data_IF_101441878683
#
_entry.id   IF_101441878683
#
_cell.length_a   1.000
_cell.length_b   1.000
_cell.length_c   1.000
_cell.angle_alpha   90.00
_cell.angle_beta   90.00
_cell.angle_gamma   90.00
#
_symmetry.space_group_name_H-M   'P 1'
#
loop_
_entity.id
_entity.type
_entity.pdbx_description
1 polymer ?
#
# COMPACT_ATOMS: atom_id res chain seq x y z
N UNK A 1 -21.23 2.25 13.75
CA UNK A 1 -22.23 1.39 14.20
C UNK A 1 -21.51 0.04 15.55
N UNK A 2 -21.93 0.28 16.89
CA UNK A 2 -22.24 -0.51 17.21
C UNK A 2 -21.89 -1.98 17.44
N UNK A 3 -22.61 -2.41 16.47
CA UNK A 3 -23.12 -3.23 15.73
C UNK A 3 -21.59 -4.41 15.51
N UNK A 4 -21.33 -3.21 14.37
CA UNK A 4 -19.90 -3.33 13.18
C UNK A 4 -18.85 -3.67 14.68
N UNK A 5 -18.50 -2.76 15.17
CA UNK A 5 -17.41 -2.58 16.50
C UNK A 5 -17.63 -3.89 16.86
N UNK A 6 -18.81 -4.38 17.75
CA UNK A 6 -18.95 -5.65 18.30
C UNK A 6 -18.33 -7.08 17.63
N UNK A 7 -19.17 -6.87 16.15
CA UNK A 7 -18.93 -8.14 15.58
C UNK A 7 -17.20 -8.44 15.02
N UNK A 8 -16.82 -7.29 15.01
CA UNK A 8 -15.36 -7.13 14.58
C UNK A 8 -14.56 -7.73 15.76
N UNK A 9 -14.60 -7.44 17.16
CA UNK A 9 -14.11 -7.70 18.26
C UNK A 9 -14.59 -9.46 18.63
N UNK A 10 -15.62 -9.73 18.22
CA UNK A 10 -16.12 -10.77 18.25
C UNK A 10 -15.27 -11.97 17.70
N UNK A 11 -15.39 -11.29 16.00
CA UNK A 11 -14.92 -12.48 15.52
C UNK A 11 -12.87 -12.76 15.65
N UNK A 12 -12.57 -11.62 15.71
CA UNK A 12 -10.84 -11.10 16.19
C UNK A 12 -11.01 -12.18 17.62
N UNK A 13 -11.52 -11.90 18.52
CA UNK A 13 -11.09 -12.93 19.66
C UNK A 13 -11.41 -14.60 19.38
N UNK A 14 -12.57 -14.83 18.31
CA UNK A 14 -12.93 -16.06 17.92
C UNK A 14 -11.65 -17.27 17.00
N UNK A 15 -11.21 -15.66 16.30
CA UNK A 15 -9.93 -16.23 15.11
C UNK A 15 -9.04 -16.05 16.46
N UNK A 16 -8.46 -15.37 17.18
CA UNK A 16 -7.70 -15.89 18.31
C UNK A 16 -7.79 -17.37 19.25
N UNK A 17 -8.78 -17.33 19.60
CA UNK A 17 -8.86 -18.82 20.48
C UNK A 17 -9.08 -20.07 19.02
N UNK A 18 -9.25 -19.88 17.86
CA UNK A 18 -9.28 -21.23 17.21
C UNK A 18 -7.95 -21.68 16.47
N UNK A 19 -6.65 -20.29 17.06
CA UNK A 19 -5.49 -20.16 16.36
C UNK A 19 -4.68 -21.07 17.32
N UNK A 20 -5.17 -20.60 18.84
CA UNK A 20 -4.41 -21.70 20.10
C UNK A 20 -5.23 -22.88 20.39
N UNK A 21 -6.25 -23.05 19.50
CA UNK A 21 -6.80 -24.87 20.37
C UNK A 21 -6.67 -25.36 18.78
N UNK A 22 -6.21 -25.41 17.29
CA UNK A 22 -6.05 -25.89 16.24
C UNK A 22 -5.20 -26.86 16.37
N UNK A 23 -4.95 -28.16 16.04
CA UNK A 23 -4.17 -29.04 16.35
C UNK A 23 -2.64 -28.80 14.91
N UNK A 24 -3.97 -27.66 13.79
CA UNK A 24 -2.86 -27.32 12.67
C UNK A 24 -3.11 -25.96 12.61
N UNK A 25 -3.15 -25.16 13.14
CA UNK A 25 -3.19 -23.59 13.03
C UNK A 25 -3.08 -22.73 11.34
N UNK A 26 -3.33 -22.54 10.87
CA UNK A 26 -3.47 -21.55 9.78
C UNK A 26 -1.92 -20.78 9.86
N UNK A 27 -2.05 -20.33 11.18
CA UNK A 27 -0.55 -19.27 11.71
C UNK A 27 -0.14 -20.11 12.83
N UNK A 28 1.30 -20.73 12.50
CA UNK A 28 1.80 -21.39 13.49
C UNK A 28 2.78 -20.19 14.50
N UNK A 29 3.28 -20.34 15.43
CA UNK A 29 4.09 -18.66 16.30
C UNK A 29 5.48 -19.00 15.97
N UNK A 30 5.80 -20.25 14.93
CA UNK A 30 7.10 -20.11 13.98
C UNK A 30 7.28 -19.49 12.97
N UNK A 31 5.79 -19.45 12.13
CA UNK A 31 5.20 -18.25 10.92
C UNK A 31 5.71 -16.88 11.77
N UNK A 32 4.91 -17.03 12.52
CA UNK A 32 5.20 -15.36 13.34
C UNK A 32 6.59 -14.43 13.71
N UNK A 33 7.55 -15.88 13.94
CA UNK A 33 8.75 -15.60 14.59
C UNK A 33 9.89 -15.53 13.38
N UNK A 34 9.30 -15.60 12.46
CA UNK A 34 10.63 -15.52 11.36
C UNK A 34 10.48 -14.08 10.75
N UNK A 35 11.43 -13.29 11.05
CA UNK A 35 12.43 -12.28 10.98
C UNK A 35 12.01 -11.38 9.81
N UNK A 36 12.65 -12.17 8.69
CA UNK A 36 12.10 -12.22 7.00
C UNK A 36 10.82 -11.66 6.68
N UNK A 37 10.02 -13.01 6.92
CA UNK A 37 8.56 -12.36 6.67
C UNK A 37 7.69 -11.69 7.31
N UNK A 38 8.04 -11.32 8.49
CA UNK A 38 7.93 -10.20 9.06
C UNK A 38 8.21 -8.79 8.50
N UNK A 39 9.44 -8.79 7.85
CA UNK A 39 10.00 -7.70 7.20
C UNK A 39 9.56 -7.44 6.07
N UNK A 40 9.53 -8.21 5.45
CA UNK A 40 8.73 -8.54 4.00
C UNK A 40 7.07 -8.14 4.59
N UNK A 41 6.06 -8.61 5.10
CA UNK A 41 4.74 -8.27 5.42
C UNK A 41 4.66 -7.23 5.88
N UNK A 42 5.73 -5.87 6.70
CA UNK A 42 6.08 -4.84 7.57
C UNK A 42 5.66 -3.69 5.46
N UNK A 43 6.49 -4.53 4.85
CA UNK A 43 6.72 -3.69 3.64
C UNK A 43 5.72 -3.73 2.74
N UNK A 44 4.98 -4.78 2.62
CA UNK A 44 3.17 -4.76 2.25
C UNK A 44 2.31 -4.23 3.34
N UNK A 45 2.41 -3.91 4.08
CA UNK A 45 1.30 -3.66 4.97
C UNK A 45 1.51 -1.80 4.66
N UNK A 46 2.79 -1.30 4.98
CA UNK A 46 2.85 0.44 4.56
C UNK A 46 3.27 0.55 3.04
N UNK A 47 3.31 -0.75 2.24
CA UNK A 47 3.42 -0.28 0.86
C UNK A 47 1.76 0.23 0.24
N UNK A 48 0.59 -0.83 1.06
CA UNK A 48 -0.56 -0.89 0.50
C UNK A 48 -1.32 0.12 1.19
N UNK A 49 -0.72 0.88 2.11
CA UNK A 49 -1.52 1.61 3.64
C UNK A 49 -2.61 2.93 2.67
N UNK A 50 -2.04 3.54 1.34
CA UNK A 50 -2.52 4.37 0.35
C UNK A 50 -2.96 3.58 -0.38
N UNK A 51 -3.06 2.30 -0.98
CA UNK A 51 -3.89 1.62 -2.07
C UNK A 51 -5.67 2.05 -2.33
N UNK A 52 -5.99 2.30 -1.24
CA UNK A 52 -7.34 1.79 -0.94
C UNK A 52 -7.91 3.29 -1.30
N UNK A 53 -7.23 4.22 -0.73
CA UNK A 53 -7.16 5.16 -0.18
C UNK A 53 -7.41 6.13 -1.54
N UNK A 54 -6.52 6.50 -2.00
CA UNK A 54 -5.98 7.12 -3.74
C UNK A 54 -7.30 7.34 -3.92
N UNK A 55 -7.74 6.56 -4.47
CA UNK A 55 -9.07 6.49 -5.60
C UNK A 55 -9.84 7.79 -4.51
N UNK A 56 -10.18 7.19 -3.87
CA UNK A 56 -11.42 7.86 -2.90
C UNK A 56 -10.45 9.39 -2.54
N UNK A 57 -9.77 9.56 -2.04
CA UNK A 57 -8.96 10.81 -1.78
C UNK A 57 -8.94 11.65 -3.23
N UNK A 58 -8.56 11.05 -4.37
CA UNK A 58 -8.03 11.92 -5.62
C UNK A 58 -9.93 12.11 -6.20
N UNK A 59 -10.86 11.62 -5.82
CA UNK A 59 -12.13 11.94 -5.87
C UNK A 59 -12.46 13.37 -5.13
N UNK A 60 -12.47 13.07 -3.60
CA UNK A 60 -12.75 14.06 -2.60
C UNK A 60 -11.82 15.60 -3.11
N UNK A 61 -10.75 15.06 -3.69
CA UNK A 61 -9.92 16.44 -4.13
C UNK A 61 -10.89 17.07 -5.39
N UNK A 62 -11.23 16.11 -6.30
CA UNK A 62 -11.90 16.92 -7.49
C UNK A 62 -13.09 17.25 -7.25
N UNK A 63 -13.68 17.02 -5.97
CA UNK A 63 -15.22 17.70 -5.66
C UNK A 63 -15.24 18.48 -4.85
N UNK A 64 -13.97 18.66 -3.74
CA UNK A 64 -14.32 19.50 -2.46
C UNK A 64 -12.84 20.93 -2.53
N UNK A 65 -11.68 20.48 -3.72
CA UNK A 65 -10.82 21.43 -3.93
C UNK A 65 -11.44 22.24 -5.57
N UNK A 66 -11.52 21.06 -6.30
CA UNK A 66 -11.80 21.73 -8.04
C UNK A 66 -12.88 22.15 -8.26
N UNK A 67 -13.83 21.60 -7.47
CA UNK A 67 -14.84 21.91 -7.69
C UNK A 67 -15.51 20.78 -8.86
N UNK A 68 -15.00 19.59 -9.40
CA UNK A 68 -15.38 18.80 -10.34
C UNK A 68 -16.57 17.49 -10.17
N UNK A 69 -17.10 17.18 -10.43
CA UNK A 69 -17.83 16.15 -10.45
C UNK A 69 -17.06 14.92 -10.26
N UNK A 70 -17.67 14.07 -9.47
CA UNK A 70 -17.41 12.66 -9.45
C UNK A 70 -17.30 11.30 -10.78
N UNK A 71 -17.77 12.16 -11.76
CA UNK A 71 -17.97 11.10 -12.73
C UNK A 71 -16.54 11.18 -13.61
N UNK A 72 -16.61 12.97 -13.26
CA UNK A 72 -15.11 13.77 -14.07
C UNK A 72 -14.22 13.66 -13.66
N UNK A 73 -14.07 13.27 -12.09
CA UNK A 73 -12.65 13.08 -11.64
C UNK A 73 -12.46 11.35 -12.39
N UNK A 74 -13.60 10.46 -12.25
CA UNK A 74 -13.71 8.92 -12.24
C UNK A 74 -13.10 8.80 -13.74
N UNK A 75 -13.48 9.57 -14.84
CA UNK A 75 -13.17 9.70 -16.02
C UNK A 75 -11.40 10.08 -16.43
N UNK A 76 -10.75 10.98 -15.25
CA UNK A 76 -9.46 11.65 -14.97
C UNK A 76 -8.80 10.21 -15.03
N UNK A 77 -9.21 9.14 -13.68
CA UNK A 77 -8.97 8.26 -13.11
C UNK A 77 -8.34 7.13 -14.37
N UNK A 78 -9.32 7.00 -15.08
CA UNK A 78 -9.28 5.81 -16.39
C UNK A 78 -8.55 5.08 -16.82
N UNK A 79 -7.09 6.75 -17.13
CA UNK A 79 -6.37 6.49 -17.72
C UNK A 79 -5.28 6.19 -16.90
N UNK A 80 -4.94 6.32 -15.67
CA UNK A 80 -3.71 5.60 -14.94
C UNK A 80 -4.32 4.44 -14.30
N UNK A 81 -5.67 3.65 -14.33
CA UNK A 81 -5.77 2.75 -14.00
C UNK A 81 -5.63 1.42 -15.50
N UNK A 82 -5.76 2.02 -16.51
CA UNK A 82 -5.69 1.07 -17.77
C UNK A 82 -3.98 0.83 -17.53
N UNK A 83 -3.19 2.07 -17.77
CA UNK A 83 -2.00 1.73 -18.01
C UNK A 83 -1.60 0.92 -16.96
N UNK A 84 -1.76 0.98 -15.25
CA UNK A 84 -1.67 -0.03 -14.36
C UNK A 84 -2.09 -1.28 -15.11
N UNK A 85 -3.17 -1.57 -15.71
CA UNK A 85 -3.83 -2.89 -15.92
C UNK A 85 -2.87 -3.62 -17.27
N UNK A 86 -2.14 -2.24 -18.15
CA UNK A 86 -1.28 -2.90 -19.31
C UNK A 86 0.16 -3.28 -18.68
N UNK A 87 0.61 -2.82 -17.73
CA UNK A 87 1.76 -2.66 -17.14
C UNK A 87 1.87 -4.27 -16.63
N UNK A 88 0.53 -4.21 -16.09
CA UNK A 88 0.42 -5.61 -15.33
C UNK A 88 0.97 -6.72 -16.39
N UNK A 89 0.79 -6.79 -17.72
CA UNK A 89 1.20 -8.04 -18.12
C UNK A 89 2.78 -7.68 -18.84
N UNK A 90 3.50 -7.07 -18.39
CA UNK A 90 4.76 -6.56 -18.51
C UNK A 90 5.52 -6.57 -17.43
N UNK A 91 5.00 -6.58 -16.44
CA UNK A 91 5.22 -6.69 -15.31
C UNK A 91 6.58 -7.99 -15.29
N UNK A 92 6.13 -9.18 -15.44
CA UNK A 92 6.69 -10.62 -15.29
C UNK A 92 7.88 -10.39 -16.36
N UNK A 93 7.97 -10.34 -17.39
CA UNK A 93 9.48 -9.83 -18.28
C UNK A 93 10.55 -9.27 -17.75
N UNK A 94 9.90 -7.81 -17.14
CA UNK A 94 10.52 -6.80 -16.63
C UNK A 94 11.64 -7.05 -15.35
N UNK A 95 10.63 -8.06 -14.79
CA UNK A 95 11.11 -8.50 -13.59
C UNK A 95 12.03 -9.51 -13.51
N UNK A 96 12.10 -10.20 -14.70
CA UNK A 96 12.72 -11.21 -14.85
C UNK A 96 14.53 -10.58 -15.30
N UNK A 97 14.50 -9.52 -15.52
CA UNK A 97 15.60 -8.60 -15.95
C UNK A 97 16.13 -7.89 -15.32
N UNK A 98 15.43 -7.11 -14.08
CA UNK A 98 16.04 -6.61 -13.69
C UNK A 98 16.05 -7.26 -11.79
N UNK A 99 15.43 -8.04 -11.90
CA UNK A 99 15.17 -8.86 -10.42
C UNK A 99 14.25 -8.13 -9.16
N UNK A 100 13.82 -8.79 -8.48
CA UNK A 100 12.78 -8.72 -7.44
C UNK A 100 13.21 -7.35 -6.59
N UNK A 101 13.89 -7.17 -5.96
CA UNK A 101 14.69 -6.59 -5.41
C UNK A 101 14.89 -5.17 -5.95
N UNK A 102 15.01 -5.17 -7.04
CA UNK A 102 15.65 -3.84 -8.03
C UNK A 102 14.09 -3.27 -8.37
N UNK A 103 12.82 -4.35 -8.85
CA UNK A 103 11.49 -3.90 -9.07
C UNK A 103 10.75 -3.14 -7.83
N UNK A 104 11.23 -4.02 -6.52
CA UNK A 104 10.07 -3.65 -5.32
C UNK A 104 10.82 -2.42 -5.18
N UNK A 105 12.20 -1.79 -5.26
CA UNK A 105 12.55 -0.40 -4.94
C UNK A 105 11.99 0.44 -6.03
N UNK A 106 12.15 -0.28 -7.05
CA UNK A 106 11.16 0.92 -8.27
C UNK A 106 9.99 1.24 -7.93
N UNK A 107 9.05 0.50 -7.66
CA UNK A 107 7.70 0.09 -7.25
C UNK A 107 7.50 0.87 -5.88
N UNK A 108 8.03 0.96 -5.15
CA UNK A 108 8.00 1.96 -3.60
C UNK A 108 8.21 3.17 -4.20
N UNK A 109 9.78 3.12 -4.78
CA UNK A 109 9.67 4.76 -5.17
C UNK A 109 8.96 5.46 -6.11
N UNK A 110 8.27 4.87 -6.95
CA UNK A 110 7.24 5.66 -8.25
C UNK A 110 6.11 5.35 -7.18
N UNK A 111 5.38 4.84 -6.14
CA UNK A 111 4.30 4.69 -5.33
C UNK A 111 4.61 6.07 -4.47
N UNK A 112 5.35 6.23 -3.67
CA UNK A 112 5.91 7.70 -3.12
C UNK A 112 5.64 8.50 -3.54
N UNK A 113 6.70 8.63 -4.84
CA UNK A 113 6.82 9.80 -5.79
C UNK A 113 5.26 10.13 -6.41
N UNK A 114 4.33 9.22 -6.85
CA UNK A 114 2.81 9.77 -7.24
C UNK A 114 2.22 10.40 -5.80
N UNK A 115 2.33 9.65 -4.86
CA UNK A 115 1.76 10.60 -3.82
C UNK A 115 2.20 11.88 -3.62
N UNK A 116 3.61 12.02 -3.40
CA UNK A 116 4.26 13.04 -3.37
C UNK A 116 3.65 14.50 -4.86
N UNK A 117 3.39 13.56 -5.86
CA UNK A 117 3.17 14.52 -6.72
C UNK A 117 1.57 14.90 -7.34
N UNK A 118 1.14 14.18 -6.41
CA UNK A 118 -0.47 14.76 -5.81
C UNK A 118 -0.39 15.98 -4.94
N UNK A 119 0.16 15.73 -4.26
CA UNK A 119 0.33 16.83 -2.59
C UNK A 119 1.10 18.03 -3.05
N UNK A 120 1.83 17.98 -4.09
CA UNK A 120 2.66 19.56 -5.19
C UNK A 120 1.50 19.90 -6.12
N UNK A 121 0.66 19.09 -6.84
CA UNK A 121 -0.37 19.76 -7.14
C UNK A 121 -1.26 20.23 -6.99
N UNK A 122 -1.83 20.17 -5.71
CA UNK A 122 -3.18 20.20 -5.45
C UNK A 122 -2.52 21.98 -4.99
N UNK A 123 -2.30 22.85 -4.34
CA UNK A 123 -1.88 23.68 -3.68
C UNK A 123 -1.71 25.06 -5.29
N UNK A 124 -1.45 24.01 -6.30
CA UNK A 124 -1.21 25.08 -7.44
C UNK A 124 -2.41 25.02 -8.38
N UNK A 125 -3.42 24.29 -7.92
CA UNK A 125 -4.53 24.57 -8.66
C UNK A 125 -4.88 23.80 -10.21
N UNK A 126 -3.94 22.76 -10.10
CA UNK A 126 -3.84 21.87 -11.29
C UNK A 126 -4.94 20.92 -11.75
N UNK A 127 -5.99 21.41 -12.33
CA UNK A 127 -6.89 19.98 -12.63
C UNK A 127 -6.35 18.79 -13.10
N UNK A 128 -5.47 18.88 -14.23
CA UNK A 128 -4.68 18.10 -14.96
C UNK A 128 -4.30 17.10 -14.26
N UNK A 129 -3.42 17.52 -13.12
CA UNK A 129 -2.39 16.79 -12.36
C UNK A 129 -3.09 15.81 -11.63
N UNK A 130 -4.59 15.73 -11.46
CA UNK A 130 -5.16 14.56 -11.05
C UNK A 130 -5.46 13.22 -12.12
N UNK A 131 -5.46 13.68 -13.63
CA UNK A 131 -5.18 12.46 -14.30
C UNK A 131 -3.71 11.71 -14.18
N UNK A 132 -2.54 12.44 -14.41
CA UNK A 132 -1.10 12.94 -14.58
C UNK A 132 -0.25 11.81 -13.45
N UNK A 133 -0.74 12.39 -11.85
CA UNK A 133 0.08 12.29 -10.80
C UNK A 133 -0.33 10.92 -10.30
N UNK A 134 -1.54 10.46 -10.31
CA UNK A 134 -2.29 9.13 -10.10
C UNK A 134 -1.39 7.85 -11.14
N UNK A 135 -0.84 8.46 -12.27
CA UNK A 135 -0.46 7.20 -13.14
C UNK A 135 1.10 6.85 -13.08
N UNK A 136 1.96 8.58 -12.10
CA UNK A 136 3.12 7.53 -11.48
C UNK A 136 2.88 6.12 -10.24
N UNK A 137 1.87 6.34 -9.93
CA UNK A 137 1.58 6.06 -8.34
C UNK A 137 1.39 4.52 -9.27
N UNK A 138 0.39 4.47 -9.66
CA UNK A 138 -0.43 3.22 -10.51
C UNK A 138 0.82 2.40 -11.56
N UNK A 139 1.97 3.29 -12.20
CA UNK A 139 2.91 2.63 -12.16
C UNK A 139 3.95 1.83 -11.04
N UNK A 140 4.11 2.27 -10.26
CA UNK A 140 4.61 1.73 -9.25
C UNK A 140 4.05 0.63 -8.86
N UNK A 141 2.46 0.61 -8.75
CA UNK A 141 1.63 -0.40 -7.69
C UNK A 141 1.99 -1.81 -8.70
N UNK A 142 1.93 -1.38 -10.32
CA UNK A 142 1.90 -2.44 -11.53
C UNK A 142 3.10 -3.69 -10.86
N UNK A 143 4.28 -2.91 -10.29
CA UNK A 143 5.66 -3.20 -10.48
C UNK A 143 5.63 -3.77 -8.55
N UNK A 144 4.48 -3.70 -7.74
CA UNK A 144 4.69 -4.36 -6.51
C UNK A 144 4.41 -5.55 -6.10
N UNK A 145 2.99 -6.21 -6.51
CA UNK A 145 2.28 -6.76 -5.99
C UNK A 145 3.09 -8.19 -6.10
N UNK A 146 3.58 -8.32 -7.36
CA UNK A 146 4.14 -9.83 -7.67
C UNK A 146 5.14 -10.16 -7.04
N UNK A 147 6.72 -9.04 -7.39
CA UNK A 147 7.76 -9.31 -6.73
C UNK A 147 7.96 -9.38 -5.08
N UNK A 148 6.66 -8.47 -4.63
CA UNK A 148 7.20 -8.49 -3.11
C UNK A 148 6.56 -9.63 -2.29
N UNK A 149 4.84 -10.16 -3.05
CA UNK A 149 4.68 -11.86 -2.91
C UNK A 149 5.59 -12.48 -2.82
N UNK A 150 6.14 -12.95 -4.63
CA UNK A 150 7.03 -13.66 -4.44
C UNK A 150 8.73 -13.62 -3.46
N UNK A 151 8.62 -12.41 -2.71
CA UNK A 151 9.84 -12.19 -1.93
C UNK A 151 9.33 -12.42 -0.79
N UNK A 152 8.36 -12.94 -0.35
CA UNK A 152 7.69 -13.56 0.87
C UNK A 152 7.06 -14.94 0.85
N UNK A 153 7.09 -15.34 -0.22
CA UNK A 153 7.22 -16.89 -0.34
C UNK A 153 8.60 -17.14 -0.26
N UNK A 154 10.00 -17.05 -0.53
CA UNK A 154 11.14 -17.13 -0.24
C UNK A 154 11.48 -17.49 0.95
N UNK A 155 10.96 -16.71 1.80
CA UNK A 155 10.79 -16.42 3.27
C UNK A 155 10.74 -17.46 3.87
N UNK A 156 9.59 -18.52 3.89
CA UNK A 156 9.51 -20.18 4.24
C UNK A 156 9.18 -21.46 3.34
N UNK A 157 9.07 -22.46 4.18
CA UNK A 157 9.23 -23.20 2.97
C UNK A 157 8.36 -23.59 1.72
N UNK A 158 8.39 -24.05 0.81
CA UNK A 158 7.31 -24.53 -0.25
C UNK A 158 6.43 -24.74 0.25
N UNK A 159 6.40 -25.71 0.79
CA UNK A 159 4.44 -26.42 1.68
C UNK A 159 3.81 -25.17 2.14
N UNK A 160 4.92 -24.20 2.61
CA UNK A 160 3.93 -22.95 3.34
C UNK A 160 3.98 -22.36 2.59
N UNK A 161 3.71 -21.72 1.62
CA UNK A 161 3.68 -20.95 0.17
C UNK A 161 2.19 -20.52 0.23
N UNK A 162 1.80 -21.53 0.51
CA UNK A 162 -0.46 -20.98 0.39
C UNK A 162 -0.33 -20.18 1.87
N UNK A 163 0.03 -20.96 2.72
CA UNK A 163 0.01 -19.42 4.13
C UNK A 163 0.42 -18.35 3.83
N UNK A 164 1.55 -18.23 3.19
CA UNK A 164 2.07 -16.78 2.99
C UNK A 164 1.00 -15.98 2.12
N UNK A 165 0.62 -16.69 0.83
CA UNK A 165 -0.38 -15.71 0.11
C UNK A 165 -1.67 -15.34 0.71
N UNK A 166 -2.39 -16.43 1.18
CA UNK A 166 -3.14 -16.28 2.62
C UNK A 166 -3.45 -15.04 3.51
N UNK A 167 -2.32 -14.71 4.19
CA UNK A 167 -1.98 -13.68 5.08
C UNK A 167 -0.87 -12.87 4.41
N UNK A 168 -0.68 -12.54 3.40
CA UNK A 168 -0.95 -11.64 2.33
C UNK A 168 -1.94 -10.90 2.11
N UNK A 169 -3.11 -11.91 1.68
CA UNK A 169 -4.24 -11.38 1.63
C UNK A 169 -4.93 -10.67 3.02
N UNK A 170 -4.44 -11.11 3.91
CA UNK A 170 -4.97 -10.62 5.01
C UNK A 170 -4.66 -9.40 5.12
N UNK A 171 -3.49 -9.08 5.46
CA UNK A 171 -2.57 -7.91 5.87
C UNK A 171 -3.16 -6.93 4.58
N UNK A 172 -3.39 -7.02 3.37
CA UNK A 172 -3.93 -6.15 2.37
C UNK A 172 -5.08 -6.05 2.82
N UNK A 173 -5.79 -6.37 3.08
CA UNK A 173 -7.47 -6.35 3.70
C UNK A 173 -7.55 -5.22 4.80
N UNK A 174 -6.74 -5.63 6.17
CA UNK A 174 -6.40 -4.98 6.54
C UNK A 174 -5.82 -3.66 6.69
N UNK A 175 -4.69 -3.72 6.06
CA UNK A 175 -4.34 -2.45 5.49
C UNK A 175 -5.15 -1.21 5.31
N UNK A 176 -5.98 -1.54 4.11
CA UNK A 176 -6.83 -1.10 3.34
C UNK A 176 -7.65 -0.29 4.11
N UNK A 177 -8.37 -1.41 4.79
CA UNK A 177 -9.46 -0.84 6.18
C UNK A 177 -8.58 0.24 6.72
N UNK A 178 -8.22 -0.16 7.58
CA UNK A 178 -7.22 1.00 8.54
C UNK A 178 -6.65 2.60 7.57
N UNK A 179 -6.11 2.13 6.52
CA UNK A 179 -5.69 3.22 5.59
C UNK A 179 -7.04 4.13 5.16
N UNK A 180 -8.16 4.03 4.84
CA UNK A 180 -9.34 4.42 4.64
C UNK A 180 -10.00 4.78 5.70
N UNK A 181 -10.19 3.98 6.77
CA UNK A 181 -10.16 4.82 8.70
C UNK A 181 -9.28 6.03 9.07
N UNK A 182 -8.19 6.06 9.25
CA UNK A 182 -7.15 6.90 9.33
C UNK A 182 -7.09 8.14 7.90
N UNK A 183 -7.52 8.17 7.01
CA UNK A 183 -7.19 9.39 6.04
C UNK A 183 -8.75 9.52 6.10
N UNK A 184 -9.86 8.74 5.98
CA UNK A 184 -11.31 9.33 6.30
C UNK A 184 -11.49 10.26 7.95
N UNK A 185 -10.68 10.37 9.01
CA UNK A 185 -10.82 10.66 10.37
C UNK A 185 -9.97 11.66 10.14
N UNK A 186 -8.70 11.83 9.23
CA UNK A 186 -8.07 13.03 9.04
C UNK A 186 -8.52 13.91 8.45
N UNK A 187 -9.00 13.38 6.80
CA UNK A 187 -10.06 14.88 6.54
C UNK A 187 -11.30 15.16 7.37
N UNK A 188 -11.91 14.18 8.03
CA UNK A 188 -13.12 14.65 8.63
C UNK A 188 -12.74 15.77 9.82
N UNK A 189 -11.60 15.46 10.69
CA UNK A 189 -11.05 16.19 11.80
C UNK A 189 -10.73 17.77 12.12
N UNK A 190 -10.55 17.97 10.99
CA UNK A 190 -9.84 19.30 10.08
C UNK A 190 -8.26 19.82 10.91
N UNK A 191 -7.81 18.32 11.52
CA UNK A 191 -6.45 18.83 12.22
C UNK A 191 -5.21 18.86 11.08
N UNK A 192 -5.65 18.51 9.55
CA UNK A 192 -4.65 18.75 8.80
C UNK A 192 -5.18 20.31 7.71
N UNK A 193 -6.01 20.97 8.22
CA UNK A 193 -6.93 22.11 7.64
C UNK A 193 -5.53 23.45 8.13
N UNK A 194 -4.90 23.22 9.03
CA UNK A 194 -3.85 24.35 8.65
C UNK A 194 -3.21 24.85 7.63
N UNK A 195 -2.01 25.54 7.55
CA UNK A 195 -1.26 25.78 6.60
C UNK A 195 -0.86 24.59 5.21
N UNK A 196 -1.18 24.87 4.33
CA UNK A 196 -0.01 23.74 3.78
C UNK A 196 1.20 23.55 3.57
N UNK A 197 1.63 22.08 4.13
CA UNK A 197 3.52 22.33 4.00
C UNK A 197 4.04 22.68 2.76
N UNK A 198 3.53 22.42 1.74
CA UNK A 198 3.70 22.26 0.50
C UNK A 198 3.18 23.35 -0.61
N UNK A 199 3.30 24.30 -0.66
CA UNK A 199 2.77 26.05 -0.99
C UNK A 199 1.90 26.21 -0.19
N UNK A 200 1.16 27.60 -0.90
CA UNK A 200 0.47 28.50 0.06
C UNK A 200 -1.49 27.68 -0.52
N UNK A 201 -1.50 26.81 0.12
CA UNK A 201 -2.89 26.28 0.01
C UNK A 201 -3.41 26.44 1.38
N UNK A 202 -5.03 26.79 1.94
CA UNK A 202 -5.32 26.98 2.91
C UNK A 202 -6.83 26.02 2.76
N UNK A 203 -7.68 25.89 3.77
CA UNK A 203 -8.91 25.08 3.82
C UNK A 203 -9.02 23.31 3.25
N UNK A 204 -9.69 23.05 2.37
CA UNK A 204 -9.55 21.63 2.12
C UNK A 204 -8.59 21.31 1.24
N UNK A 205 -8.03 22.42 0.25
CA UNK A 205 -6.74 21.78 -0.52
C UNK A 205 -5.69 22.03 0.32
N UNK A 206 -5.66 22.42 1.13
CA UNK A 206 -3.91 22.04 2.42
C UNK A 206 -4.08 20.73 3.22
N UNK A 207 -5.93 20.39 3.80
CA UNK A 207 -5.77 19.01 4.43
C UNK A 207 -5.58 18.00 3.13
N UNK A 208 -5.85 17.90 1.99
CA UNK A 208 -5.41 17.09 1.09
C UNK A 208 -3.87 16.69 1.17
N UNK A 209 -3.48 17.72 0.57
CA UNK A 209 -1.99 17.77 0.49
C UNK A 209 -1.04 17.45 1.22
N UNK A 210 -1.47 17.49 2.54
CA UNK A 210 -0.86 17.00 3.83
C UNK A 210 -0.92 16.02 4.15
N UNK A 211 -1.92 14.93 3.43
CA UNK A 211 -2.45 14.15 3.88
C UNK A 211 -1.54 13.10 3.03
N UNK A 212 -1.55 13.86 1.67
CA UNK A 212 -0.79 12.98 0.38
C UNK A 212 0.96 12.89 0.75
N UNK A 213 1.26 14.25 1.34
CA UNK A 213 2.46 14.66 1.53
C UNK A 213 2.90 13.28 2.52
N UNK A 214 2.10 13.17 3.56
CA UNK A 214 2.19 12.16 4.85
C UNK A 214 2.40 10.62 3.92
N UNK A 215 1.73 10.27 3.41
CA UNK A 215 1.35 9.40 2.25
C UNK A 215 1.97 9.18 1.47
N UNK A 216 3.13 10.02 0.54
CA UNK A 216 4.29 9.60 0.07
C UNK A 216 5.39 9.26 1.16
N UNK A 217 5.87 10.10 2.28
CA UNK A 217 6.58 10.00 3.58
C UNK A 217 6.61 8.39 3.62
N UNK A 218 5.18 8.08 4.15
CA UNK A 218 5.05 6.55 4.43
C UNK A 218 5.53 5.44 3.16
N UNK A 219 5.19 5.63 2.56
CA UNK A 219 5.55 4.71 1.52
C UNK A 219 6.92 4.79 1.10
N UNK A 220 7.78 5.79 1.13
CA UNK A 220 9.41 5.97 1.03
C UNK A 220 9.89 5.18 2.31
N UNK A 221 9.28 5.55 3.42
CA UNK A 221 9.70 4.53 5.08
C UNK A 221 9.64 3.14 4.36
N UNK A 222 9.02 2.99 3.81
CA UNK A 222 8.87 1.34 3.29
C UNK A 222 9.94 0.92 2.19
N UNK A 223 10.14 1.83 1.63
CA UNK A 223 11.24 1.62 0.88
C UNK A 223 12.69 1.62 1.57
N UNK A 224 12.59 2.78 2.44
CA UNK A 224 14.56 2.52 3.35
C UNK A 224 13.96 1.31 4.38
N UNK A 225 12.52 0.67 4.58
CA UNK A 225 12.92 -0.39 5.29
C UNK A 225 13.11 -1.79 4.25
N UNK A 226 12.16 -1.69 3.51
CA UNK A 226 13.13 -2.51 2.46
C UNK A 226 14.52 -2.67 2.04
N UNK A 227 15.10 -1.89 1.69
CA UNK A 227 16.36 -1.76 1.44
C UNK A 227 17.51 -1.91 2.32
N UNK A 228 17.30 -2.09 4.45
CA UNK A 228 17.81 -1.87 5.04
C UNK A 228 17.74 -3.44 4.93
N UNK A 229 16.15 -3.76 4.97
CA UNK A 229 15.97 -5.79 5.57
C UNK A 229 16.32 -6.31 4.13
N UNK A 230 16.04 -6.29 2.95
CA UNK A 230 16.16 -6.95 1.94
C UNK A 230 17.50 -8.16 1.91
N UNK A 231 18.78 -7.87 2.54
CA UNK A 231 20.03 -8.73 2.60
C UNK A 231 19.32 -9.76 3.45
N UNK A 232 19.07 -9.35 4.65
CA UNK A 232 18.39 -10.87 5.81
C UNK A 232 17.36 -11.50 4.78
N UNK A 233 16.11 -10.55 4.70
CA UNK A 233 15.26 -11.33 3.51
C UNK A 233 15.93 -12.68 2.44
N UNK A 234 16.40 -11.86 1.27
CA UNK A 234 17.08 -12.77 0.71
C UNK A 234 18.02 -13.84 1.08
N UNK A 235 19.29 -13.52 2.37
CA UNK A 235 20.23 -14.45 3.16
C UNK A 235 19.19 -15.34 3.65
N UNK A 236 18.06 -15.34 4.44
CA UNK A 236 17.30 -16.28 4.60
C UNK A 236 16.58 -17.01 3.15
N UNK A 237 16.08 -16.61 3.03
CA UNK A 237 15.40 -17.74 1.41
C UNK A 237 16.62 -18.74 0.81
N UNK A 238 17.27 -18.06 0.73
CA UNK A 238 18.39 -18.88 0.02
C UNK A 238 18.49 -20.28 1.53
N UNK A 239 18.85 -20.03 2.52
CA UNK A 239 19.26 -20.90 3.26
C UNK A 239 18.36 -21.71 3.69
N UNK A 240 16.84 -21.56 3.35
CA UNK A 240 15.63 -22.63 3.42
C UNK A 240 15.91 -23.40 2.38
N UNK A 241 16.21 -22.66 0.91
CA UNK A 241 16.27 -23.39 -0.40
C UNK A 241 17.55 -24.67 -0.03
N UNK A 242 18.36 -24.01 0.55
CA UNK A 242 19.82 -25.47 0.42
C UNK A 242 19.63 -26.08 1.27
N UNK A 243 18.31 -26.26 2.41
CA UNK A 243 18.55 -27.18 3.46
C UNK A 243 17.13 -28.41 2.67
N UNK A 244 17.54 -28.04 1.59
CA UNK A 244 16.55 -29.31 0.48
C UNK A 244 17.66 -30.09 0.22
#
# INVERSE_FOLDING_TARGET
NAFWAISSVVTLVLFIVYINKAKNPFITPEFLKNPALIATMSVIFIGYFFSYTLNAGVNAIGLNVFGIDSAEVSLLLVGSILLAAVLGFVCGPVVKKIGRSAAIIMALSFMGLGLLAIAFAIPHGKVWALAFAPCIYYFGTSFFYSPIVDTATLTVAPEESGRVLGVNDLVQAITGSVGVAVFGGMMSSGVMSGSSVVGSAAGAASTYANIFLIGGVIVLAALVIFIVTKKMIYTHGEKIQQNK
#
